data_IF_890338287067
#
_entry.id   IF_890338287067
#
_cell.length_a   1.000
_cell.length_b   1.000
_cell.length_c   1.000
_cell.angle_alpha   90.00
_cell.angle_beta   90.00
_cell.angle_gamma   90.00
#
_symmetry.space_group_name_H-M   'P 1'
#
loop_
_entity.id
_entity.type
_entity.pdbx_description
1 polymer ?
#
# COMPACT_ATOMS: atom_id res chain seq x y z
N UNK A 1 -8.47 10.65 -12.48
CA UNK A 1 -9.51 10.12 -11.20
C UNK A 1 -8.47 9.49 -9.92
N UNK A 2 -7.49 9.18 -10.43
CA UNK A 2 -6.99 8.04 -8.53
C UNK A 2 -6.16 9.25 -8.33
N UNK A 3 -5.76 10.57 -8.85
CA UNK A 3 -5.11 11.63 -8.01
C UNK A 3 -6.22 12.64 -7.45
N UNK A 4 -7.29 12.48 -7.72
CA UNK A 4 -8.48 13.16 -7.21
C UNK A 4 -8.66 11.98 -5.37
N UNK A 5 -8.93 10.87 -5.65
CA UNK A 5 -8.91 9.57 -3.91
C UNK A 5 -7.98 10.08 -3.55
N UNK A 6 -6.56 10.27 -3.98
CA UNK A 6 -5.28 10.65 -3.23
C UNK A 6 -5.27 11.92 -2.55
N UNK A 7 -5.86 12.80 -3.24
CA UNK A 7 -6.37 14.52 -2.54
C UNK A 7 -7.45 14.12 -1.67
N UNK A 8 -8.34 13.39 -2.01
CA UNK A 8 -9.63 13.66 -0.89
C UNK A 8 -8.64 12.84 0.58
N UNK A 9 -7.75 12.16 0.92
CA UNK A 9 -7.41 11.57 1.78
C UNK A 9 -7.03 12.80 2.63
N UNK A 10 -6.05 14.10 2.15
CA UNK A 10 -5.85 15.41 2.69
C UNK A 10 -7.06 15.80 3.27
N UNK A 11 -8.08 15.69 2.88
CA UNK A 11 -8.94 16.44 3.08
C UNK A 11 -9.60 15.78 4.36
N UNK A 12 -10.34 14.27 4.46
CA UNK A 12 -10.83 13.62 5.32
C UNK A 12 -9.79 13.89 6.49
N UNK A 13 -8.87 14.20 6.65
CA UNK A 13 -7.64 14.08 7.87
C UNK A 13 -8.09 15.34 8.51
N UNK A 14 -8.02 16.48 7.80
CA UNK A 14 -8.09 17.61 7.85
C UNK A 14 -9.19 17.86 8.65
N UNK A 15 -10.30 17.47 8.46
CA UNK A 15 -11.81 17.52 9.01
C UNK A 15 -11.72 16.39 10.61
N UNK A 16 -10.73 15.54 10.68
CA UNK A 16 -10.53 14.78 11.53
C UNK A 16 -9.65 15.41 13.13
N UNK A 17 -8.87 16.35 11.79
CA UNK A 17 -7.86 16.64 13.11
C UNK A 17 -8.57 18.13 13.32
N UNK A 18 -9.44 18.74 12.44
CA UNK A 18 -10.30 20.04 13.12
C UNK A 18 -11.57 19.47 14.29
N UNK A 19 -11.93 18.65 14.32
CA UNK A 19 -12.81 18.09 15.13
C UNK A 19 -12.12 17.77 16.20
N UNK A 20 -11.03 17.02 16.13
CA UNK A 20 -10.50 16.40 17.72
C UNK A 20 -9.71 17.85 18.13
N UNK A 21 -9.78 19.12 17.51
CA UNK A 21 -9.07 20.03 18.02
C UNK A 21 -10.16 20.67 18.67
N UNK A 22 -11.38 20.84 18.15
CA UNK A 22 -12.99 21.22 18.91
C UNK A 22 -13.00 20.73 19.94
N UNK A 23 -12.80 19.53 19.90
CA UNK A 23 -13.22 18.83 21.46
C UNK A 23 -12.57 18.82 22.00
N UNK A 24 -10.87 19.13 22.08
CA UNK A 24 -9.55 19.67 22.65
C UNK A 24 -9.90 20.22 23.96
N UNK A 25 -9.94 19.80 25.19
CA UNK A 25 -10.15 20.59 26.50
C UNK A 25 -11.45 20.64 26.51
N UNK A 26 -12.42 21.04 25.97
CA UNK A 26 -13.92 21.28 26.39
C UNK A 26 -14.35 20.54 27.92
N UNK A 27 -14.93 21.93 28.60
CA UNK A 27 -15.21 21.05 29.70
C UNK A 27 -16.76 20.65 29.97
N UNK A 28 -17.42 19.31 30.44
CA UNK A 28 -18.25 18.80 30.70
C UNK A 28 -19.22 20.00 31.08
N UNK A 29 -20.87 19.57 30.29
CA UNK A 29 -21.59 19.28 29.29
C UNK A 29 -21.31 19.46 28.12
N UNK A 30 -22.29 19.94 27.87
CA UNK A 30 -23.03 20.50 26.44
C UNK A 30 -22.14 21.67 26.50
N UNK A 31 -21.42 22.33 25.15
CA UNK A 31 -20.89 23.62 24.85
C UNK A 31 -20.87 24.14 23.54
N UNK A 32 -21.41 24.82 23.08
CA UNK A 32 -22.03 24.99 21.64
C UNK A 32 -21.02 24.90 20.89
N UNK A 33 -19.24 25.05 20.55
CA UNK A 33 -18.37 24.68 20.40
C UNK A 33 -18.41 23.23 19.43
N UNK A 34 -19.81 22.05 20.02
CA UNK A 34 -19.65 21.09 19.69
C UNK A 34 -20.86 20.90 17.99
N UNK A 35 -21.13 22.08 17.95
CA UNK A 35 -22.30 22.55 16.72
C UNK A 35 -21.16 22.64 15.65
N UNK A 36 -19.90 22.48 15.55
CA UNK A 36 -19.00 22.34 14.38
C UNK A 36 -18.30 20.79 13.82
N UNK A 37 -19.76 19.70 14.56
CA UNK A 37 -19.62 18.63 14.28
C UNK A 37 -20.46 17.81 12.74
N UNK A 38 -21.43 18.55 12.39
CA UNK A 38 -21.61 18.25 11.15
C UNK A 38 -21.70 18.36 10.20
N UNK A 39 -20.70 19.79 10.22
CA UNK A 39 -20.08 19.97 8.62
C UNK A 39 -19.13 18.84 8.21
N UNK A 40 -17.76 18.76 9.22
CA UNK A 40 -17.08 17.89 8.79
C UNK A 40 -17.69 16.61 8.76
N UNK A 41 -18.09 15.82 9.32
CA UNK A 41 -19.32 14.60 9.30
C UNK A 41 -20.01 14.50 7.88
N UNK A 42 -20.57 15.20 7.29
CA UNK A 42 -21.02 15.03 5.79
C UNK A 42 -20.41 14.98 4.92
N UNK A 43 -19.49 16.57 5.11
CA UNK A 43 -18.47 16.61 3.83
C UNK A 43 -17.71 15.22 3.69
N UNK A 44 -17.04 14.37 4.68
CA UNK A 44 -16.67 13.40 4.89
C UNK A 44 -17.52 12.16 4.41
N UNK A 45 -18.25 12.12 4.86
CA UNK A 45 -19.58 11.29 4.21
C UNK A 45 -19.33 10.97 2.57
N UNK A 46 -20.08 12.47 2.47
CA UNK A 46 -20.40 12.40 1.25
C UNK A 46 -18.94 12.61 0.02
N UNK A 47 -17.94 12.89 0.54
CA UNK A 47 -16.76 12.21 -0.15
C UNK A 47 -16.21 10.98 -0.13
N UNK A 48 -16.48 10.65 1.00
CA UNK A 48 -16.08 8.51 0.80
C UNK A 48 -16.87 7.90 0.24
N UNK A 49 -17.98 8.44 0.10
CA UNK A 49 -19.10 7.62 -1.04
C UNK A 49 -18.80 8.03 -2.40
N UNK A 50 -18.65 8.77 -2.85
CA UNK A 50 -18.22 9.60 -4.05
C UNK A 50 -16.86 8.91 -4.58
N UNK A 51 -15.59 8.50 -3.34
CA UNK A 51 -14.50 8.15 -3.74
C UNK A 51 -14.57 6.65 -3.75
N UNK A 52 -15.73 5.82 -3.14
CA UNK A 52 -15.81 4.36 -3.50
C UNK A 52 -16.12 4.25 -4.82
N UNK A 53 -17.22 4.82 -5.29
CA UNK A 53 -18.17 4.75 -6.64
C UNK A 53 -17.19 4.86 -7.64
N UNK A 54 -16.10 6.19 -7.31
CA UNK A 54 -14.86 6.10 -8.87
C UNK A 54 -14.04 5.33 -8.20
N UNK A 55 -13.37 4.81 -7.32
CA UNK A 55 -12.70 3.81 -6.94
C UNK A 55 -13.39 2.27 -8.31
N UNK A 56 -14.58 1.89 -7.91
CA UNK A 56 -14.99 0.77 -7.91
C UNK A 56 -15.21 0.83 -9.39
N UNK A 57 -15.69 2.60 -9.98
CA UNK A 57 -15.69 2.25 -11.58
C UNK A 57 -14.19 2.35 -11.92
N UNK A 58 -13.02 2.72 -11.61
CA UNK A 58 -11.15 2.56 -11.97
C UNK A 58 -10.91 0.69 -12.08
N UNK A 59 -11.39 0.14 -10.91
CA UNK A 59 -10.97 -1.26 -10.84
C UNK A 59 -11.91 -1.85 -12.15
N UNK A 60 -13.15 -1.55 -11.97
CA UNK A 60 -14.06 -2.40 -12.89
C UNK A 60 -13.48 -2.16 -14.74
N UNK A 61 -12.95 -0.76 -14.83
CA UNK A 61 -12.64 -1.08 -16.32
C UNK A 61 -11.31 -0.99 -16.45
N UNK A 62 -10.27 -0.74 -15.52
CA UNK A 62 -8.73 -1.06 -15.98
C UNK A 62 -8.49 -2.04 -16.64
N UNK A 63 -7.74 -1.94 -17.43
CA UNK A 63 -6.81 -3.13 -18.21
C UNK A 63 -5.51 -3.36 -17.86
N UNK A 64 -5.17 -4.67 -17.24
CA UNK A 64 -3.59 -4.77 -16.94
C UNK A 64 -3.02 -4.86 -18.30
N UNK A 65 -1.84 -4.95 -18.37
CA UNK A 65 -0.75 -5.21 -19.93
C UNK A 65 0.09 -6.59 -18.98
N UNK A 66 -0.73 -7.49 -19.33
CA UNK A 66 -0.37 -8.78 -18.97
C UNK A 66 1.09 -9.27 -19.26
N UNK A 67 0.96 -9.11 -20.90
CA UNK A 67 2.44 -9.42 -21.99
C UNK A 67 3.52 -7.82 -20.92
N UNK A 68 3.64 -6.86 -20.42
CA UNK A 68 4.26 -5.95 -19.65
C UNK A 68 4.62 -6.84 -18.47
N UNK A 69 3.62 -7.00 -18.17
CA UNK A 69 3.66 -7.65 -16.46
C UNK A 69 4.78 -8.45 -16.50
N UNK A 70 4.32 -9.47 -17.31
CA UNK A 70 5.18 -10.69 -17.51
C UNK A 70 6.64 -10.25 -17.75
N UNK A 71 7.05 -9.70 -18.39
CA UNK A 71 8.07 -8.88 -19.39
C UNK A 71 8.93 -8.73 -18.04
N UNK A 72 7.88 -7.93 -17.17
CA UNK A 72 8.80 -7.82 -16.22
C UNK A 72 9.39 -8.28 -15.10
N UNK A 73 8.86 -9.40 -14.88
CA UNK A 73 9.32 -10.76 -14.34
C UNK A 73 11.09 -10.74 -14.73
N UNK A 74 12.12 -11.32 -13.48
CA UNK A 74 13.21 -11.61 -13.98
C UNK A 74 13.88 -12.43 -13.57
N UNK A 75 14.92 -13.15 -14.17
CA UNK A 75 15.47 -14.62 -12.74
C UNK A 75 16.01 -14.60 -11.74
N UNK A 76 17.20 -13.44 -11.59
CA UNK A 76 17.87 -12.91 -10.37
C UNK A 76 16.55 -12.68 -9.66
N UNK A 77 15.56 -12.36 -9.54
CA UNK A 77 14.33 -12.42 -8.63
C UNK A 77 13.80 -13.21 -7.57
N UNK A 78 14.40 -14.74 -8.22
CA UNK A 78 14.40 -16.34 -8.03
C UNK A 78 15.66 -17.02 -6.86
N UNK A 79 16.59 -15.41 -6.57
CA UNK A 79 17.49 -16.04 -5.59
C UNK A 79 16.82 -16.35 -3.92
N UNK A 80 16.18 -15.85 -3.65
CA UNK A 80 15.23 -15.85 -2.78
C UNK A 80 14.47 -17.15 -2.33
N UNK A 81 13.46 -17.80 -3.53
CA UNK A 81 13.06 -18.91 -3.36
C UNK A 81 14.14 -20.49 -3.79
N UNK A 82 15.14 -19.62 -4.51
CA UNK A 82 16.29 -20.79 -4.58
C UNK A 82 16.89 -20.77 -2.85
N UNK A 83 17.03 -20.13 -1.82
CA UNK A 83 17.19 -19.68 -0.95
C UNK A 83 16.23 -21.04 0.17
N UNK A 84 14.87 -20.36 0.00
CA UNK A 84 13.77 -20.90 0.65
C UNK A 84 13.62 -22.61 0.27
N UNK A 85 14.27 -22.88 -1.20
CA UNK A 85 13.81 -24.66 -1.32
C UNK A 85 15.05 -24.98 -0.51
N UNK A 86 16.08 -24.52 -0.38
CA UNK A 86 17.32 -25.17 0.61
C UNK A 86 16.85 -25.19 2.35
N UNK A 87 16.15 -24.42 2.67
CA UNK A 87 15.71 -24.31 3.94
C UNK A 87 14.45 -25.35 4.10
N UNK A 88 13.78 -25.32 3.02
CA UNK A 88 12.55 -26.45 2.85
C UNK A 88 13.62 -27.73 3.19
N UNK A 89 14.88 -28.26 2.38
CA UNK A 89 15.34 -29.22 2.57
C UNK A 89 16.32 -29.45 3.68
N UNK A 90 16.09 -28.66 4.35
CA UNK A 90 16.45 -29.18 6.50
C UNK A 90 18.45 -28.11 6.07
N UNK A 91 18.45 -27.31 4.98
CA UNK A 91 19.77 -26.10 5.43
C UNK A 91 19.40 -25.21 6.03
N UNK A 92 19.74 -24.88 7.32
CA UNK A 92 20.15 -23.23 8.00
C UNK A 92 20.13 -22.11 6.91
N UNK A 93 19.01 -21.38 7.38
CA UNK A 93 18.47 -20.36 6.54
C UNK A 93 20.10 -19.11 6.32
N UNK A 94 20.88 -19.08 7.29
CA UNK A 94 22.04 -18.11 6.94
C UNK A 94 22.84 -18.86 5.83
N UNK A 95 23.19 -20.32 5.58
CA UNK A 95 23.60 -21.36 5.23
C UNK A 95 23.12 -21.29 3.50
N UNK A 96 21.36 -21.41 3.56
CA UNK A 96 20.77 -21.22 2.57
C UNK A 96 21.47 -19.91 1.88
N UNK A 97 21.19 -18.62 1.94
CA UNK A 97 21.23 -17.11 1.30
C UNK A 97 22.83 -17.07 0.84
N UNK A 98 23.71 -17.79 2.12
CA UNK A 98 25.07 -17.76 1.50
C UNK A 98 24.89 -18.68 0.48
N UNK A 99 24.64 -19.98 -0.23
CA UNK A 99 24.29 -20.37 -1.40
C UNK A 99 24.10 -20.26 -2.26
N UNK A 100 22.55 -19.35 -2.36
CA UNK A 100 22.11 -18.89 -3.17
C UNK A 100 23.17 -17.50 -3.96
N UNK A 101 23.05 -16.59 -2.90
CA UNK A 101 24.21 -15.17 -3.03
C UNK A 101 25.36 -16.00 -3.94
N UNK A 102 25.63 -17.09 -3.48
CA UNK A 102 27.19 -17.54 -4.52
C UNK A 102 26.55 -17.68 -5.92
N UNK A 103 25.50 -18.19 -5.81
CA UNK A 103 24.80 -18.82 -7.16
C UNK A 103 25.05 -17.68 -8.02
N UNK A 104 23.93 -16.61 -7.54
CA UNK A 104 23.79 -14.94 -7.90
C UNK A 104 25.06 -14.87 -8.90
N UNK A 105 26.53 -14.65 -7.89
CA UNK A 105 27.58 -14.24 -8.39
C UNK A 105 28.19 -15.37 -8.89
N UNK A 106 27.99 -16.22 -8.99
CA UNK A 106 28.60 -17.68 -10.76
C UNK A 106 27.83 -17.15 -11.17
N UNK A 107 26.60 -16.78 -11.98
CA UNK A 107 25.77 -16.57 -12.72
C UNK A 107 26.37 -15.21 -13.02
N UNK A 108 25.97 -13.85 -12.86
CA UNK A 108 27.17 -12.82 -12.93
C UNK A 108 28.82 -12.64 -13.70
N UNK A 109 29.02 -13.54 -12.73
CA UNK A 109 30.73 -13.61 -13.74
C UNK A 109 30.58 -14.23 -15.04
N UNK A 110 29.73 -15.33 -15.20
CA UNK A 110 29.49 -16.13 -16.64
C UNK A 110 28.69 -15.24 -17.11
N UNK A 111 28.30 -13.90 -16.67
CA UNK A 111 27.38 -13.54 -17.68
C UNK A 111 26.46 -14.42 -18.18
N UNK A 112 25.57 -15.37 -17.16
CA UNK A 112 24.26 -16.19 -17.69
C UNK A 112 23.33 -15.56 -16.62
N UNK A 113 22.06 -15.89 -16.65
CA UNK A 113 21.10 -15.68 -15.95
C UNK A 113 20.88 -16.88 -15.13
N UNK A 114 20.45 -16.61 -13.82
CA UNK A 114 19.90 -17.42 -12.54
C UNK A 114 19.28 -18.83 -12.70
#
# INVERSE_FOLDING_TARGET
ALELLRGKSGRVIGQTIGLMTTVKGTPSTYNKDLQEDKEPLFDAADTLRACVQIADGVLATLKPNGDKMQAALDLPMLATDLSDHLVRKGVPFREAHHVAGAVVKEAEDRNCTL
#
